data_IF_925691655185
#
_entry.id   IF_925691655185
#
_cell.length_a   1.000
_cell.length_b   1.000
_cell.length_c   1.000
_cell.angle_alpha   90.00
_cell.angle_beta   90.00
_cell.angle_gamma   90.00
#
_symmetry.space_group_name_H-M   'P 1'
#
loop_
_entity.id
_entity.type
_entity.pdbx_description
1 polymer ?
#
# COMPACT_ATOMS: atom_id res chain seq x y z
N UNK A 1 -44.85 5.21 25.51
CA UNK A 1 -43.58 5.29 25.84
C UNK A 1 -42.60 4.74 24.58
N UNK A 2 -43.02 3.47 24.10
CA UNK A 2 -42.35 2.48 23.36
C UNK A 2 -41.86 2.74 22.11
N UNK A 3 -43.09 4.18 21.58
CA UNK A 3 -42.48 4.23 20.17
C UNK A 3 -40.79 5.13 20.17
N UNK A 4 -40.35 6.08 21.46
CA UNK A 4 -38.97 6.92 21.75
C UNK A 4 -38.16 6.06 21.61
N UNK A 5 -38.12 5.28 21.94
CA UNK A 5 -37.41 4.10 22.59
C UNK A 5 -36.98 3.12 21.44
N UNK A 6 -37.92 2.74 20.24
CA UNK A 6 -37.48 2.33 18.98
C UNK A 6 -36.98 3.34 18.13
N UNK A 7 -37.45 4.56 17.93
CA UNK A 7 -36.35 5.43 17.26
C UNK A 7 -35.26 5.67 17.20
N UNK A 8 -34.69 5.62 18.86
CA UNK A 8 -33.52 5.95 19.47
C UNK A 8 -32.64 4.59 19.21
N UNK A 9 -33.33 3.25 19.12
CA UNK A 9 -32.57 1.89 18.90
C UNK A 9 -32.39 1.70 17.28
N UNK A 10 -33.14 2.43 16.53
CA UNK A 10 -32.96 2.42 15.08
C UNK A 10 -31.78 3.54 14.52
N UNK A 11 -31.79 4.69 15.24
CA UNK A 11 -30.70 5.53 15.04
C UNK A 11 -29.04 5.39 15.56
N UNK A 12 -28.91 4.33 16.43
CA UNK A 12 -27.68 3.74 17.18
C UNK A 12 -27.37 2.87 15.89
N UNK A 13 -28.33 1.91 15.71
CA UNK A 13 -28.00 0.79 14.56
C UNK A 13 -27.56 1.65 13.35
N UNK A 14 -28.00 2.13 12.45
CA UNK A 14 -27.82 3.30 11.23
C UNK A 14 -26.51 4.17 11.59
N UNK A 15 -26.61 4.83 13.01
CA UNK A 15 -25.22 5.39 13.25
C UNK A 15 -24.01 4.53 13.42
N UNK A 16 -24.46 3.70 14.02
CA UNK A 16 -23.07 2.25 14.21
C UNK A 16 -22.62 1.67 12.81
N UNK A 17 -23.64 1.16 12.05
CA UNK A 17 -23.36 1.38 10.40
C UNK A 17 -21.97 1.75 9.63
N UNK A 18 -22.85 3.34 9.73
CA UNK A 18 -22.13 4.31 9.12
C UNK A 18 -20.56 4.53 9.64
N UNK A 19 -19.80 3.89 10.69
CA UNK A 19 -18.02 3.67 11.10
C UNK A 19 -17.94 2.47 10.43
N UNK A 20 -18.45 1.34 9.46
CA UNK A 20 -18.24 0.27 9.24
C UNK A 20 -17.43 0.28 7.56
N UNK A 21 -18.26 1.62 6.96
CA UNK A 21 -17.67 1.61 5.66
C UNK A 21 -16.22 2.35 5.52
N UNK A 22 -15.90 2.67 6.30
CA UNK A 22 -14.55 3.56 6.09
C UNK A 22 -12.97 2.38 5.92
N UNK A 23 -13.37 1.22 6.08
CA UNK A 23 -12.01 0.57 5.76
C UNK A 23 -11.75 -0.07 4.72
N UNK A 24 -10.68 0.16 3.99
CA UNK A 24 -10.13 -0.59 2.87
C UNK A 24 -10.29 -1.90 2.88
N UNK A 25 -11.12 -2.89 2.17
CA UNK A 25 -11.09 -4.33 2.03
C UNK A 25 -9.06 -4.83 1.87
N UNK A 26 -8.67 -5.47 3.34
CA UNK A 26 -7.74 -6.09 2.80
C UNK A 26 -6.97 -6.88 1.93
N UNK A 27 -7.72 -7.52 1.26
CA UNK A 27 -7.58 -8.57 -0.08
C UNK A 27 -7.38 -7.08 -1.07
N UNK A 28 -7.46 -6.03 -1.30
CA UNK A 28 -7.54 -5.18 -2.26
C UNK A 28 -5.90 -4.49 -1.83
N UNK A 29 -5.08 -4.58 -0.48
CA UNK A 29 -4.36 -3.62 -0.57
C UNK A 29 -3.29 -4.10 -1.10
N UNK A 30 -1.87 -3.96 -1.49
CA UNK A 30 -0.92 -4.09 -1.80
C UNK A 30 0.47 -4.04 -1.55
N UNK A 31 1.02 -4.65 -0.61
CA UNK A 31 2.00 -3.94 0.40
C UNK A 31 3.43 -4.12 -0.63
N UNK A 32 3.71 -3.43 -0.85
CA UNK A 32 4.72 -3.30 -2.45
C UNK A 32 5.84 -3.78 -2.03
N UNK A 33 6.24 -3.63 -0.53
CA UNK A 33 8.10 -4.05 -0.39
C UNK A 33 7.96 -5.88 -0.25
N UNK A 34 6.55 -5.85 0.39
CA UNK A 34 6.46 -7.15 0.35
C UNK A 34 6.45 -8.37 -0.71
N UNK A 35 5.68 -7.49 -1.63
CA UNK A 35 5.21 -8.48 -2.82
C UNK A 35 6.96 -8.09 -3.98
N UNK A 36 7.72 -7.36 -3.30
CA UNK A 36 9.00 -7.00 -4.23
C UNK A 36 10.00 -8.11 -3.50
N UNK A 37 9.68 -9.04 -2.37
CA UNK A 37 10.43 -9.71 -1.81
C UNK A 37 11.79 -9.15 -1.26
N UNK A 38 11.71 -7.69 -1.04
CA UNK A 38 13.33 -7.21 -0.61
C UNK A 38 13.96 -7.51 0.18
N UNK A 39 15.15 -8.10 0.39
CA UNK A 39 16.06 -8.66 1.38
C UNK A 39 17.20 -8.64 1.04
N UNK A 40 18.18 -9.30 2.07
CA UNK A 40 19.22 -9.51 2.12
C UNK A 40 20.40 -9.53 0.76
N UNK A 41 19.65 -10.46 -0.01
CA UNK A 41 20.21 -10.58 -1.04
C UNK A 41 19.83 -10.02 -2.29
N UNK A 42 18.71 -8.96 -1.91
CA UNK A 42 18.43 -8.10 -3.21
C UNK A 42 19.88 -7.04 -3.26
N UNK A 43 20.32 -7.02 -4.95
CA UNK A 43 21.55 -6.40 -5.18
C UNK A 43 21.33 -4.92 -4.32
N UNK A 44 22.33 -3.88 -3.75
CA UNK A 44 21.93 -2.36 -3.69
C UNK A 44 20.58 -2.02 -2.54
N UNK A 45 20.39 -2.91 -1.85
CA UNK A 45 19.63 -2.70 -1.04
C UNK A 45 19.60 -3.42 0.46
N UNK A 46 19.66 -2.70 1.56
CA UNK A 46 19.62 -3.32 2.94
C UNK A 46 18.80 -2.91 3.87
N UNK A 47 18.04 -4.01 4.77
CA UNK A 47 17.41 -4.18 5.44
C UNK A 47 17.76 -2.85 6.63
N UNK A 48 16.70 -1.80 6.95
CA UNK A 48 16.76 -1.48 8.40
C UNK A 48 15.54 -0.96 9.50
N UNK A 49 15.93 -0.46 10.47
CA UNK A 49 14.60 -0.39 10.92
C UNK A 49 13.73 0.74 10.45
N UNK A 50 12.26 0.61 10.29
CA UNK A 50 11.41 1.19 10.05
C UNK A 50 11.42 2.37 10.86
N UNK A 51 10.44 3.68 10.72
CA UNK A 51 10.11 4.65 11.33
C UNK A 51 9.45 4.64 12.74
N UNK A 52 8.49 3.39 12.35
CA UNK A 52 7.89 2.45 13.74
C UNK A 52 8.38 1.56 14.44
N UNK A 53 8.25 1.69 15.06
CA UNK A 53 9.03 0.08 16.31
C UNK A 53 8.03 -0.89 15.75
N UNK A 54 9.19 -1.92 15.36
CA UNK A 54 9.04 -3.75 14.84
C UNK A 54 8.67 -3.25 13.32
N UNK A 55 8.81 -2.13 12.83
CA UNK A 55 8.89 -2.31 11.51
C UNK A 55 10.14 -2.36 10.69
N UNK A 56 10.01 -2.67 9.21
CA UNK A 56 11.05 -2.87 8.68
C UNK A 56 11.26 -1.85 7.11
N UNK A 57 12.46 -1.08 7.09
CA UNK A 57 12.33 0.02 6.19
C UNK A 57 13.84 -0.65 5.26
N UNK A 58 14.02 -0.33 4.27
CA UNK A 58 14.77 -0.86 3.15
C UNK A 58 15.94 0.46 2.17
N UNK A 59 17.18 0.86 3.06
CA UNK A 59 18.03 1.31 2.43
C UNK A 59 18.52 1.54 1.04
N UNK A 60 18.21 2.03 -0.21
CA UNK A 60 18.86 1.62 -1.77
C UNK A 60 19.86 2.07 -1.31
N UNK A 61 21.52 1.53 -1.97
CA UNK A 61 22.15 2.17 -1.82
C UNK A 61 23.05 1.79 -3.40
N UNK A 62 24.10 2.49 -3.65
CA UNK A 62 24.72 2.11 -5.32
C UNK A 62 23.65 3.13 -5.87
N UNK A 63 24.30 2.82 -6.98
CA UNK A 63 23.84 3.52 -8.89
C UNK A 63 22.47 2.28 -9.03
N UNK A 64 22.20 1.38 -8.94
CA UNK A 64 20.82 0.91 -9.38
C UNK A 64 19.89 1.09 -8.04
N UNK A 65 19.23 1.96 -8.16
CA UNK A 65 18.59 2.56 -7.43
C UNK A 65 16.92 2.37 -8.49
N UNK A 66 16.50 1.24 -8.92
CA UNK A 66 15.58 0.83 -9.57
C UNK A 66 15.44 -0.21 -9.10
N UNK A 67 14.26 -0.63 -8.60
CA UNK A 67 13.94 -2.31 -8.10
C UNK A 67 12.49 -2.26 -9.27
N UNK A 68 12.79 -3.65 -10.19
CA UNK A 68 10.99 -3.92 -10.98
C UNK A 68 11.24 -5.27 -10.22
N UNK A 69 10.14 -5.22 -10.08
CA UNK A 69 9.23 -6.42 -9.45
C UNK A 69 8.93 -7.76 -10.93
N UNK A 70 8.97 -9.00 -9.87
CA UNK A 70 8.99 -9.97 -11.21
C UNK A 70 7.61 -9.89 -12.34
N UNK A 71 7.60 -10.50 -13.16
CA UNK A 71 6.19 -10.79 -14.24
C UNK A 71 4.83 -11.20 -13.55
N UNK A 72 5.28 -12.19 -12.83
CA UNK A 72 4.61 -12.37 -11.88
C UNK A 72 3.60 -11.84 -10.75
N UNK A 73 4.76 -11.47 -9.81
CA UNK A 73 4.16 -9.95 -8.96
C UNK A 73 3.05 -8.74 -10.16
N UNK A 74 3.90 -8.56 -10.41
CA UNK A 74 3.63 -7.28 -11.55
C UNK A 74 2.20 -7.58 -12.29
N UNK A 75 1.58 -8.37 -12.76
CA UNK A 75 0.58 -9.40 -13.04
C UNK A 75 -0.44 -9.63 -12.17
N UNK A 76 0.03 -10.10 -10.60
CA UNK A 76 -0.51 -9.37 -9.70
C UNK A 76 -1.44 -8.01 -9.31
N UNK A 77 -0.86 -7.64 -9.44
CA UNK A 77 -0.56 -5.99 -9.02
C UNK A 77 -1.88 -5.39 -10.05
N UNK A 78 -1.59 -5.68 -11.21
CA UNK A 78 -2.37 -5.32 -12.40
C UNK A 78 -3.86 -5.52 -11.96
N UNK A 79 -3.98 -7.14 -11.90
CA UNK A 79 -5.49 -7.55 -11.24
C UNK A 79 -5.68 -6.29 -10.72
N UNK A 80 -5.31 -6.73 -9.32
CA UNK A 80 -5.70 -5.67 -8.34
C UNK A 80 -6.36 -4.63 -9.14
N UNK A 81 -5.45 -3.72 -9.44
CA UNK A 81 -5.90 -2.32 -9.99
C UNK A 81 -6.49 -2.33 -11.21
N UNK A 82 -7.18 -3.65 -11.95
CA UNK A 82 -7.53 -3.58 -12.78
C UNK A 82 -9.25 -3.35 -12.82
N UNK A 83 -10.06 -2.50 -13.63
CA UNK A 83 -11.12 -1.74 -13.03
C UNK A 83 -11.58 -1.03 -12.26
N UNK A 84 -10.71 -0.71 -11.56
CA UNK A 84 -10.14 0.39 -10.45
C UNK A 84 -9.78 2.10 -11.13
N UNK A 85 -10.14 2.71 -10.67
CA UNK A 85 -9.97 4.09 -11.28
C UNK A 85 -9.46 5.21 -10.71
N UNK A 86 -9.16 4.42 -8.87
CA UNK A 86 -8.60 5.22 -8.01
C UNK A 86 -8.41 4.34 -6.85
N UNK A 87 -6.90 5.11 -6.81
CA UNK A 87 -6.72 4.19 -5.25
C UNK A 87 -5.72 4.97 -4.50
N UNK A 88 -5.49 4.43 -3.02
CA UNK A 88 -5.00 5.70 -2.10
C UNK A 88 -2.77 4.45 -2.17
N UNK A 89 -1.97 5.25 -2.13
CA UNK A 89 -0.85 5.09 -1.91
C UNK A 89 -0.63 5.80 -0.72
N UNK A 90 -0.23 4.96 0.63
CA UNK A 90 0.74 5.27 2.02
C UNK A 90 1.96 4.56 1.35
N UNK A 91 2.61 5.86 1.73
CA UNK A 91 4.43 5.73 1.91
C UNK A 91 4.88 6.32 3.13
N UNK A 92 6.01 5.83 3.54
CA UNK A 92 7.27 6.09 4.42
C UNK A 92 8.47 6.54 3.93
N UNK A 93 9.11 7.62 4.01
CA UNK A 93 10.19 8.02 3.47
C UNK A 93 10.92 8.56 3.86
N UNK A 94 12.38 8.60 3.65
CA UNK A 94 13.85 9.32 4.82
C UNK A 94 14.32 9.74 2.95
N UNK A 95 14.48 10.62 2.72
CA UNK A 95 14.99 10.99 1.36
C UNK A 95 15.97 12.27 1.24
N UNK A 96 17.34 11.89 1.20
CA UNK A 96 18.40 13.01 1.50
C UNK A 96 17.89 14.51 0.83
N UNK A 97 18.37 15.43 1.10
CA UNK A 97 17.92 17.22 1.12
C UNK A 97 18.31 17.32 -0.27
N UNK A 98 17.57 18.43 -0.73
CA UNK A 98 17.82 18.53 -2.38
C UNK A 98 18.30 17.52 -3.42
N UNK A 99 17.05 16.38 -3.46
CA UNK A 99 17.35 15.50 -3.95
C UNK A 99 15.73 15.00 -4.88
N UNK A 100 15.88 14.77 -5.98
CA UNK A 100 14.72 13.94 -6.81
C UNK A 100 14.47 12.68 -7.21
N UNK A 101 13.13 12.11 -6.29
CA UNK A 101 13.39 10.60 -6.74
C UNK A 101 11.74 9.96 -7.30
N UNK A 102 12.04 8.59 -7.97
CA UNK A 102 10.80 8.07 -8.28
C UNK A 102 10.79 6.91 -7.11
N UNK A 103 9.84 7.18 -6.78
CA UNK A 103 9.28 6.83 -5.60
C UNK A 103 8.14 5.27 -5.77
N UNK A 104 7.30 5.24 -6.72
CA UNK A 104 6.47 4.29 -7.83
C UNK A 104 6.46 4.38 -9.20
N UNK A 105 6.25 3.76 -10.04
CA UNK A 105 6.34 3.64 -11.33
C UNK A 105 5.47 2.39 -11.49
N UNK A 106 4.74 2.34 -12.80
CA UNK A 106 3.33 1.28 -13.11
C UNK A 106 3.69 1.87 -14.47
N UNK A 107 4.19 0.70 -15.10
CA UNK A 107 4.15 0.64 -16.64
C UNK A 107 4.06 -0.39 -17.16
N UNK A 108 2.50 -0.24 -18.29
CA UNK A 108 2.27 -1.22 -18.80
C UNK A 108 4.05 -1.64 -19.91
N UNK A 109 3.96 -2.97 -19.95
CA UNK A 109 5.36 -3.24 -20.53
C UNK A 109 4.55 -3.56 -22.21
N UNK A 110 4.95 -2.69 -23.14
CA UNK A 110 4.40 -3.22 -24.46
C UNK A 110 5.33 -3.82 -24.92
N UNK A 111 4.29 -5.11 -25.10
CA UNK A 111 4.63 -6.10 -25.59
C UNK A 111 5.24 -6.20 -27.71
N UNK A 112 6.64 -5.45 -27.49
CA UNK A 112 7.13 -5.04 -29.00
C UNK A 112 7.49 -6.29 -29.09
#
# INVERSE_FOLDING_TARGET
MESRVLLRTFCLIFGLGAVWGLGVDPSLQIDVLTELELGESTTGVRQVPGLHNGTKAFLFQDTPRSIKASTATAEQFFQKLRNKHEFTILVTLKQTHLNSGVILSIHHLDHR
#
